data_IF_348808623408
#
_entry.id   IF_348808623408
#
_cell.length_a   1.000
_cell.length_b   1.000
_cell.length_c   1.000
_cell.angle_alpha   90.00
_cell.angle_beta   90.00
_cell.angle_gamma   90.00
#
_symmetry.space_group_name_H-M   'P 1'
#
loop_
_entity.id
_entity.type
_entity.pdbx_description
1 polymer ?
#
# COMPACT_ATOMS: atom_id res chain seq x y z
N UNK A 1 12.26 -4.25 -39.66
CA UNK A 1 12.14 -4.28 -38.69
C UNK A 1 11.44 -5.65 -37.58
N UNK A 2 10.83 -6.17 -38.68
CA UNK A 2 10.36 -7.15 -37.94
C UNK A 2 11.27 -8.17 -37.63
N UNK A 3 12.40 -8.79 -38.31
CA UNK A 3 13.31 -9.84 -38.62
C UNK A 3 14.19 -9.43 -37.13
N UNK A 4 14.83 -8.10 -37.16
CA UNK A 4 15.32 -7.28 -35.62
C UNK A 4 14.89 -7.96 -34.62
N UNK A 5 13.44 -7.91 -34.39
CA UNK A 5 12.48 -7.97 -33.14
C UNK A 5 12.91 -10.22 -32.64
N UNK A 6 12.56 -10.56 -34.40
CA UNK A 6 12.60 -11.95 -33.43
C UNK A 6 13.95 -12.12 -33.26
N UNK A 7 15.09 -11.99 -34.33
CA UNK A 7 16.45 -12.11 -33.43
C UNK A 7 16.51 -11.40 -32.15
N UNK A 8 16.43 -10.47 -31.46
CA UNK A 8 16.52 -10.10 -30.38
C UNK A 8 15.48 -10.40 -29.51
N UNK A 9 14.60 -11.00 -29.64
CA UNK A 9 14.00 -12.64 -28.68
C UNK A 9 14.58 -13.46 -28.62
N UNK A 10 14.94 -14.35 -29.93
CA UNK A 10 16.02 -15.28 -29.83
C UNK A 10 17.49 -15.66 -29.29
N UNK A 11 17.56 -14.09 -29.24
CA UNK A 11 18.88 -13.99 -27.98
C UNK A 11 18.76 -13.67 -27.15
N UNK A 12 17.80 -13.04 -26.40
CA UNK A 12 17.11 -12.86 -25.42
C UNK A 12 16.86 -14.11 -24.63
N UNK A 13 15.86 -14.99 -25.39
CA UNK A 13 15.36 -16.61 -25.15
C UNK A 13 17.21 -17.24 -24.82
N UNK A 14 17.63 -17.06 -25.21
CA UNK A 14 18.90 -17.89 -25.82
C UNK A 14 19.96 -17.63 -24.26
N UNK A 15 19.78 -16.19 -24.10
CA UNK A 15 20.73 -15.69 -22.13
C UNK A 15 19.50 -16.16 -21.19
N UNK A 16 18.34 -15.63 -21.17
CA UNK A 16 16.78 -15.86 -20.38
C UNK A 16 16.78 -17.02 -19.99
N UNK A 17 16.50 -17.75 -20.99
CA UNK A 17 15.51 -18.67 -21.27
C UNK A 17 14.30 -18.77 -21.60
N UNK A 18 13.49 -19.47 -22.39
CA UNK A 18 12.27 -19.24 -22.80
C UNK A 18 10.68 -19.00 -21.39
N UNK A 19 10.06 -18.20 -22.22
CA UNK A 19 8.69 -18.21 -21.62
C UNK A 19 8.11 -19.67 -20.79
N UNK A 20 8.58 -20.63 -21.68
CA UNK A 20 7.59 -22.12 -20.83
C UNK A 20 8.67 -22.33 -19.87
N UNK A 21 10.43 -22.14 -19.80
CA UNK A 21 10.94 -22.10 -18.72
C UNK A 21 11.09 -21.70 -17.66
N UNK A 22 10.64 -20.33 -17.71
CA UNK A 22 9.99 -19.61 -16.75
C UNK A 22 8.77 -19.74 -15.82
N UNK A 23 8.01 -20.49 -16.67
CA UNK A 23 7.08 -20.97 -15.75
C UNK A 23 7.09 -22.31 -15.28
N UNK A 24 7.60 -23.10 -15.83
CA UNK A 24 8.50 -24.71 -15.63
C UNK A 24 8.60 -24.38 -13.82
N UNK A 25 9.97 -23.40 -13.64
CA UNK A 25 10.62 -23.31 -12.37
C UNK A 25 9.46 -22.51 -11.27
N UNK A 26 8.34 -22.09 -11.35
CA UNK A 26 7.81 -21.42 -10.82
C UNK A 26 7.38 -22.08 -9.75
N UNK A 27 7.15 -23.33 -9.54
CA UNK A 27 6.67 -23.70 -8.49
C UNK A 27 7.82 -23.98 -7.19
N UNK A 28 8.91 -24.38 -7.85
CA UNK A 28 10.30 -24.26 -6.98
C UNK A 28 10.20 -22.73 -6.80
N UNK A 29 10.34 -21.93 -7.13
CA UNK A 29 10.50 -20.21 -6.69
C UNK A 29 9.51 -20.53 -5.53
N UNK A 30 8.27 -20.63 -5.82
CA UNK A 30 6.85 -20.54 -4.94
C UNK A 30 7.74 -21.18 -3.29
N UNK A 31 7.98 -22.16 -3.55
CA UNK A 31 8.27 -23.41 -2.86
C UNK A 31 9.91 -22.69 -1.77
N UNK A 32 10.88 -22.48 -2.67
CA UNK A 32 11.98 -21.16 -1.80
C UNK A 32 11.50 -20.26 -1.16
N UNK A 33 10.49 -19.28 -2.13
CA UNK A 33 10.09 -18.03 -1.25
C UNK A 33 9.31 -18.41 -0.22
N UNK A 34 8.47 -19.57 0.41
CA UNK A 34 8.11 -19.87 1.33
C UNK A 34 9.07 -20.23 2.28
N UNK A 35 10.11 -21.09 2.21
CA UNK A 35 10.78 -21.99 2.79
C UNK A 35 11.88 -20.58 3.52
N UNK A 36 12.37 -19.26 2.95
CA UNK A 36 12.86 -18.20 3.42
C UNK A 36 12.02 -17.65 4.31
N UNK A 37 10.68 -17.18 3.98
CA UNK A 37 9.68 -16.33 4.56
C UNK A 37 8.82 -17.07 5.52
N UNK A 38 8.67 -17.64 6.24
CA UNK A 38 7.92 -18.43 6.91
C UNK A 38 6.85 -17.74 7.25
N UNK A 39 5.52 -18.37 7.68
CA UNK A 39 4.38 -17.59 7.65
C UNK A 39 3.54 -16.67 6.38
N UNK A 40 4.57 -16.53 4.85
CA UNK A 40 3.81 -15.87 4.09
C UNK A 40 2.65 -16.49 3.58
N UNK A 41 1.61 -16.19 2.65
CA UNK A 41 0.80 -17.16 1.92
C UNK A 41 1.55 -16.94 0.85
N UNK A 42 1.63 -18.57 0.07
CA UNK A 42 1.29 -18.58 -1.53
C UNK A 42 0.26 -19.43 -1.78
N UNK A 43 0.08 -19.11 -2.82
CA UNK A 43 -1.45 -20.00 -4.01
C UNK A 43 -0.73 -19.96 -5.35
N UNK A 44 -0.40 -20.92 -5.88
CA UNK A 44 0.05 -21.70 -7.20
C UNK A 44 -1.46 -22.11 -7.98
N UNK A 45 -1.74 -21.48 -8.99
CA UNK A 45 -3.02 -22.35 -9.75
C UNK A 45 -2.52 -22.78 -11.00
N UNK A 46 -2.24 -24.07 -11.34
CA UNK A 46 -1.42 -24.30 -12.51
C UNK A 46 -2.37 -25.94 -12.05
N UNK A 47 -3.53 -26.41 -13.13
CA UNK A 47 -4.16 -27.54 -12.73
C UNK A 47 -3.21 -28.22 -13.83
N UNK A 48 -3.02 -29.44 -13.43
CA UNK A 48 -2.45 -30.87 -13.40
C UNK A 48 -2.79 -30.80 -15.28
N UNK A 49 -1.68 -31.58 -15.51
CA UNK A 49 -1.97 -32.26 -17.29
C UNK A 49 -2.88 -32.64 -17.58
N UNK A 50 -3.68 -32.18 -18.88
CA UNK A 50 -4.75 -32.61 -19.39
C UNK A 50 -4.45 -33.75 -20.57
N UNK A 51 -5.31 -34.69 -21.25
CA UNK A 51 -5.58 -35.19 -21.99
C UNK A 51 -4.88 -34.51 -23.52
N UNK A 52 -4.71 -33.20 -23.27
CA UNK A 52 -4.96 -32.33 -24.23
C UNK A 52 -3.53 -31.28 -24.56
N UNK A 53 -2.74 -31.67 -22.99
CA UNK A 53 -1.80 -30.74 -22.38
C UNK A 53 -0.77 -31.22 -22.02
N UNK A 54 0.33 -31.89 -22.35
CA UNK A 54 1.35 -32.41 -21.41
C UNK A 54 1.81 -32.06 -20.72
N UNK A 55 1.92 -30.41 -19.97
CA UNK A 55 2.12 -29.16 -18.85
C UNK A 55 1.06 -29.04 -18.29
N UNK A 56 0.69 -28.71 -17.26
CA UNK A 56 -0.25 -28.43 -16.40
C UNK A 56 -0.04 -26.52 -16.82
N UNK A 57 -1.60 -25.72 -17.12
CA UNK A 57 -1.50 -24.66 -17.85
C UNK A 57 -1.33 -23.28 -16.51
N UNK A 58 -0.21 -23.13 -16.43
CA UNK A 58 -0.23 -21.63 -15.56
C UNK A 58 -1.62 -20.78 -15.70
N UNK A 59 -2.48 -20.60 -14.34
CA UNK A 59 -3.60 -19.45 -14.14
C UNK A 59 -3.53 -18.45 -13.12
N UNK A 60 -2.55 -18.66 -12.29
CA UNK A 60 -2.61 -17.27 -11.67
C UNK A 60 -1.54 -17.65 -10.38
N UNK A 61 -0.96 -16.36 -9.68
CA UNK A 61 -0.44 -16.90 -7.80
C UNK A 61 -0.82 -15.87 -7.63
N UNK A 62 -0.54 -15.94 -6.40
CA UNK A 62 -1.01 -15.01 -4.96
C UNK A 62 0.16 -15.46 -4.32
N UNK A 63 0.58 -14.41 -3.34
CA UNK A 63 1.83 -14.01 -3.43
C UNK A 63 2.03 -13.04 -1.88
N UNK A 64 1.52 -13.49 -0.95
CA UNK A 64 1.33 -12.41 0.04
C UNK A 64 2.60 -12.52 1.48
N UNK A 65 3.76 -11.81 1.37
CA UNK A 65 4.50 -12.33 2.05
C UNK A 65 4.42 -11.41 3.54
N UNK A 66 5.20 -12.28 4.63
CA UNK A 66 5.01 -12.20 5.83
C UNK A 66 5.36 -11.09 6.04
N UNK A 67 6.63 -10.28 5.81
CA UNK A 67 6.90 -8.66 6.64
C UNK A 67 6.34 -7.79 6.15
N UNK A 68 5.84 -7.70 4.70
CA UNK A 68 4.70 -6.59 3.98
C UNK A 68 3.23 -6.70 4.77
N UNK A 69 3.51 -7.72 5.03
CA UNK A 69 1.59 -8.17 5.64
C UNK A 69 1.79 -7.62 7.26
N UNK A 70 2.26 -8.01 7.78
CA UNK A 70 2.62 -7.91 9.26
C UNK A 70 2.76 -6.29 9.48
N UNK A 71 3.80 -5.55 8.27
CA UNK A 71 3.93 -4.27 8.80
C UNK A 71 2.99 -3.56 8.41
N UNK A 72 1.97 -3.99 7.63
CA UNK A 72 0.80 -3.07 6.90
C UNK A 72 -0.55 -3.55 8.10
N UNK A 73 -0.42 -4.97 8.92
CA UNK A 73 -1.31 -5.03 9.85
C UNK A 73 -1.47 -4.48 11.27
N UNK A 74 0.24 -3.76 11.31
CA UNK A 74 0.50 -3.24 12.43
C UNK A 74 1.02 -1.88 12.76
N UNK A 75 0.98 -1.24 11.67
CA UNK A 75 0.97 0.30 11.60
C UNK A 75 0.27 0.85 10.26
N UNK A 76 -0.08 0.54 9.32
CA UNK A 76 -0.75 1.01 8.37
C UNK A 76 -2.06 1.60 8.45
N UNK A 77 -2.68 2.63 8.40
CA UNK A 77 -3.76 2.23 7.82
C UNK A 77 -4.51 1.55 6.69
N UNK A 78 -5.43 0.82 7.29
CA UNK A 78 -5.97 -0.15 6.51
C UNK A 78 -6.48 -0.16 4.64
N UNK A 79 -5.85 0.48 4.55
CA UNK A 79 -6.42 1.28 2.93
C UNK A 79 -4.93 0.31 1.92
N UNK A 80 -6.54 -0.68 1.26
CA UNK A 80 -5.46 -1.17 -0.46
C UNK A 80 -6.11 -0.58 -1.21
N UNK A 81 -4.90 -0.34 -2.13
CA UNK A 81 -5.23 0.34 -3.43
C UNK A 81 -4.46 -1.11 -4.14
N UNK A 82 -5.50 -1.36 -5.27
CA UNK A 82 -5.68 -2.16 -6.36
C UNK A 82 -5.37 -1.87 -7.71
N UNK A 83 -4.23 -2.76 -8.32
CA UNK A 83 -4.19 -2.42 -10.05
C UNK A 83 -3.97 -3.70 -10.69
N UNK A 84 -4.72 -2.98 -11.72
CA UNK A 84 -4.67 -3.84 -12.49
C UNK A 84 -4.83 -5.72 -12.91
N UNK A 85 -6.39 -5.99 -12.75
CA UNK A 85 -6.48 -7.47 -13.92
C UNK A 85 -7.74 -6.93 -14.35
N UNK A 86 -7.98 -7.42 -16.04
CA UNK A 86 -9.36 -7.42 -16.94
C UNK A 86 -10.75 -8.10 -16.36
N UNK A 87 -10.50 -9.59 -15.43
CA UNK A 87 -11.93 -9.78 -15.52
C UNK A 87 -12.02 -9.69 -13.78
N UNK A 88 -13.62 -10.04 -13.30
CA UNK A 88 -14.14 -10.48 -12.39
C UNK A 88 -13.71 -11.17 -11.53
N UNK A 89 -13.40 -12.22 -12.36
CA UNK A 89 -13.09 -13.53 -11.66
C UNK A 89 -11.91 -13.95 -11.18
N UNK A 90 -11.35 -12.94 -11.61
CA UNK A 90 -9.64 -12.88 -11.58
C UNK A 90 -9.85 -12.13 -10.02
N UNK A 91 -10.27 -10.88 -10.20
CA UNK A 91 -10.44 -10.15 -8.89
C UNK A 91 -11.33 -10.67 -7.67
N UNK A 92 -12.34 -11.49 -7.86
CA UNK A 92 -12.82 -12.24 -6.84
C UNK A 92 -12.18 -13.21 -5.92
N UNK A 93 -11.40 -13.86 -7.24
CA UNK A 93 -9.98 -14.98 -5.87
C UNK A 93 -8.79 -14.10 -5.80
N UNK A 94 -8.68 -13.20 -6.31
CA UNK A 94 -7.52 -12.37 -5.52
C UNK A 94 -7.94 -11.94 -4.09
N UNK A 95 -9.40 -11.22 -4.05
CA UNK A 95 -10.12 -10.35 -2.98
C UNK A 95 -10.40 -11.82 -1.97
N UNK A 96 -10.83 -12.92 -2.40
CA UNK A 96 -10.74 -13.83 -1.14
C UNK A 96 -9.43 -14.46 -0.60
N UNK A 97 -8.19 -14.26 -1.12
CA UNK A 97 -7.27 -14.52 -0.71
C UNK A 97 -6.43 -13.58 -0.14
N UNK A 98 -6.46 -12.76 -0.80
CA UNK A 98 -6.11 -10.90 0.49
C UNK A 98 -7.16 -11.06 1.91
N UNK A 99 -8.43 -11.36 1.95
CA UNK A 99 -9.18 -11.38 2.78
C UNK A 99 -9.29 -12.46 4.00
N UNK A 100 -8.61 -13.11 3.30
CA UNK A 100 -7.97 -14.85 4.49
C UNK A 100 -6.89 -14.14 4.64
N UNK A 101 -5.63 -13.61 3.80
CA UNK A 101 -4.08 -13.37 4.69
C UNK A 101 -3.95 -12.18 5.72
N UNK A 102 -5.36 -11.38 5.21
CA UNK A 102 -4.84 -10.44 5.93
C UNK A 102 -6.09 -10.54 7.37
N UNK A 103 -6.81 -11.55 7.47
CA UNK A 103 -7.77 -11.52 8.63
C UNK A 103 -8.75 -10.67 8.60
N UNK A 104 -9.19 -10.37 7.54
CA UNK A 104 -10.32 -9.14 7.64
C UNK A 104 -11.27 -10.01 7.78
N UNK A 105 -11.70 -10.09 9.24
CA UNK A 105 -13.48 -10.41 9.16
C UNK A 105 -14.31 -9.35 9.18
N UNK A 106 -14.16 -8.47 9.79
CA UNK A 106 -14.72 -7.23 9.40
C UNK A 106 -14.92 -6.24 8.51
N UNK A 107 -15.57 -6.46 7.22
CA UNK A 107 -15.09 -5.72 5.85
C UNK A 107 -15.38 -4.23 6.22
N UNK A 108 -16.30 -3.23 7.48
CA UNK A 108 -16.18 -1.88 7.86
C UNK A 108 -14.89 -1.18 8.28
N UNK A 109 -13.69 -2.18 8.89
CA UNK A 109 -12.38 -1.88 8.83
C UNK A 109 -11.54 -1.57 8.06
N UNK A 110 -11.86 -2.01 6.82
CA UNK A 110 -10.83 -1.76 5.47
C UNK A 110 -11.63 -0.84 4.44
N UNK A 111 -10.80 0.01 3.85
CA UNK A 111 -11.57 0.81 2.67
C UNK A 111 -10.66 0.84 1.31
N UNK A 112 -11.28 -0.06 0.08
CA UNK A 112 -10.77 -0.37 -0.70
C UNK A 112 -10.55 0.91 -1.71
N UNK A 113 -9.38 1.10 -2.47
CA UNK A 113 -9.77 2.12 -3.34
C UNK A 113 -8.91 1.34 -4.58
N UNK A 114 -10.12 1.64 -5.58
CA UNK A 114 -9.60 1.11 -7.28
C UNK A 114 -10.12 1.95 -8.13
N UNK A 115 -9.65 2.26 -9.55
CA UNK A 115 -9.62 2.73 -10.75
C UNK A 115 -11.03 2.96 -11.10
N UNK A 116 -12.39 2.06 -10.39
CA UNK A 116 -13.69 1.27 -10.87
C UNK A 116 -13.95 1.15 -11.98
N UNK A 117 -13.00 0.36 -12.49
CA UNK A 117 -13.47 -0.69 -13.53
C UNK A 117 -14.60 -1.68 -13.43
N UNK A 118 -15.30 -1.88 -14.12
CA UNK A 118 -16.32 -3.04 -13.56
C UNK A 118 -16.05 -4.18 -13.09
N UNK A 119 -15.21 -4.86 -13.78
CA UNK A 119 -15.03 -6.37 -12.90
C UNK A 119 -14.24 -5.66 -11.49
N UNK A 120 -13.45 -5.09 -11.14
CA UNK A 120 -13.08 -5.04 -9.72
C UNK A 120 -14.52 -4.24 -8.83
N UNK A 121 -15.06 -3.37 -9.70
CA UNK A 121 -16.35 -2.92 -8.73
C UNK A 121 -17.44 -4.05 -8.09
N UNK A 122 -17.11 -4.60 -8.93
CA UNK A 122 -18.33 -5.96 -8.77
C UNK A 122 -17.61 -6.92 -7.62
N UNK A 123 -16.25 -7.31 -7.95
CA UNK A 123 -15.43 -8.21 -6.98
C UNK A 123 -15.49 -8.11 -5.71
N UNK A 124 -15.09 -6.55 -5.30
CA UNK A 124 -15.17 -5.82 -4.37
C UNK A 124 -16.65 -5.80 -3.87
N UNK A 125 -17.43 -5.49 -4.66
CA UNK A 125 -18.83 -5.62 -4.03
C UNK A 125 -19.53 -7.29 -3.56
N UNK A 126 -18.75 -8.17 -4.54
CA UNK A 126 -19.15 -9.32 -3.93
C UNK A 126 -18.19 -10.14 -2.75
N UNK A 127 -17.50 -9.78 -2.65
CA UNK A 127 -16.37 -10.64 -1.85
C UNK A 127 -16.28 -9.95 0.34
N UNK A 128 -16.26 -8.13 -0.04
CA UNK A 128 -16.47 -7.13 0.28
C UNK A 128 -17.70 -6.41 1.11
N UNK A 129 -19.02 -7.57 1.45
CA UNK A 129 -20.42 -6.74 0.78
C UNK A 129 -20.85 -5.79 2.13
N UNK A 130 -19.72 -5.55 2.60
CA UNK A 130 -19.36 -4.40 3.82
C UNK A 130 -18.56 -3.35 3.69
N UNK A 131 -17.80 -3.44 3.22
CA UNK A 131 -16.53 -2.46 3.02
C UNK A 131 -16.42 -0.91 2.34
N UNK A 132 -15.95 0.16 3.09
CA UNK A 132 -16.08 1.44 2.01
C UNK A 132 -15.17 0.94 1.28
N UNK A 133 -16.13 0.97 0.04
CA UNK A 133 -15.51 1.50 -1.52
C UNK A 133 -15.56 2.74 -2.15
N UNK A 134 -14.67 3.48 -1.97
CA UNK A 134 -14.41 4.88 -2.24
C UNK A 134 -13.49 4.65 -4.10
N UNK A 135 -14.36 5.39 -5.04
CA UNK A 135 -14.01 6.32 -6.20
C UNK A 135 -13.03 6.58 -6.13
N UNK A 136 -11.81 7.00 -6.96
CA UNK A 136 -10.25 7.31 -7.25
C UNK A 136 -10.20 8.91 -7.16
N UNK A 137 -9.91 9.79 -6.04
CA UNK A 137 -9.53 11.07 -6.62
C UNK A 137 -8.42 11.56 -7.40
N UNK A 138 -9.12 11.38 -8.96
CA UNK A 138 -7.67 11.69 -9.57
C UNK A 138 -6.24 11.46 -9.42
N UNK A 139 -6.08 12.93 -8.74
CA UNK A 139 -4.81 13.42 -7.74
C UNK A 139 -4.01 11.90 -7.63
N UNK A 140 -4.82 11.14 -6.43
CA UNK A 140 -3.98 10.33 -5.59
C UNK A 140 -3.57 9.06 -6.47
N UNK A 141 -3.81 8.80 -7.57
CA UNK A 141 -3.90 7.84 -8.58
C UNK A 141 -2.70 8.20 -9.72
N UNK A 142 -2.68 9.47 -9.65
CA UNK A 142 -1.31 9.89 -10.86
C UNK A 142 -0.38 9.75 -9.45
N UNK A 143 -0.64 9.81 -7.86
CA UNK A 143 0.59 10.27 -7.00
C UNK A 143 1.21 8.32 -7.15
N UNK A 144 0.13 7.18 -6.95
CA UNK A 144 0.85 5.92 -7.18
C UNK A 144 1.32 5.68 -8.38
N UNK A 145 0.20 5.88 -9.32
CA UNK A 145 1.56 5.62 -11.06
C UNK A 145 2.52 6.20 -10.77
N UNK A 146 3.31 7.51 -10.33
CA UNK A 146 4.45 7.80 -10.03
C UNK A 146 5.10 7.05 -9.37
N UNK A 147 4.83 6.51 -8.45
CA UNK A 147 5.46 5.53 -7.42
C UNK A 147 6.01 4.18 -8.21
N UNK A 148 5.70 4.13 -9.28
CA UNK A 148 5.52 2.92 -10.53
C UNK A 148 5.61 3.02 -11.68
N UNK A 149 6.07 4.80 -11.98
CA UNK A 149 6.29 5.36 -13.58
C UNK A 149 7.58 4.48 -13.96
N UNK A 150 7.24 4.33 -15.12
CA UNK A 150 9.03 3.58 -15.77
C UNK A 150 9.15 1.92 -15.58
N UNK A 151 8.81 1.88 -14.07
CA UNK A 151 9.61 0.30 -13.55
C UNK A 151 8.46 -0.99 -13.64
N UNK A 152 6.79 -0.28 -13.86
CA UNK A 152 6.10 -1.53 -14.57
C UNK A 152 6.42 -1.77 -16.21
N UNK A 153 6.88 -1.23 -16.59
CA UNK A 153 6.72 -1.09 -18.44
C UNK A 153 8.04 -2.15 -18.51
N UNK A 154 9.60 -1.93 -17.87
CA UNK A 154 10.88 -2.73 -17.92
C UNK A 154 10.47 -3.65 -17.28
N UNK A 155 9.26 -4.24 -16.14
CA UNK A 155 9.19 -5.71 -15.23
C UNK A 155 8.46 -6.21 -16.02
N UNK A 156 7.45 -5.76 -17.43
CA UNK A 156 6.32 -6.63 -18.19
C UNK A 156 7.46 -7.00 -19.40
N UNK A 157 7.84 -7.04 -19.44
CA UNK A 157 9.18 -7.36 -21.13
C UNK A 157 10.17 -8.75 -20.13
N UNK A 158 9.97 -8.87 -18.67
CA UNK A 158 10.87 -9.69 -17.87
C UNK A 158 10.08 -11.04 -17.52
N UNK A 159 10.78 -12.33 -17.78
CA UNK A 159 10.39 -13.00 -17.30
C UNK A 159 9.52 -13.42 -16.05
N UNK A 160 8.51 -14.06 -16.19
CA UNK A 160 7.48 -14.24 -14.42
C UNK A 160 8.74 -14.25 -12.98
N UNK A 161 9.46 -15.28 -12.90
CA UNK A 161 10.10 -15.44 -12.46
C UNK A 161 11.35 -14.09 -11.76
N UNK A 162 11.09 -13.68 -13.27
CA UNK A 162 12.66 -12.47 -12.99
C UNK A 162 11.64 -11.34 -12.61
N UNK A 163 9.89 -10.91 -13.58
CA UNK A 163 9.67 -9.90 -12.69
C UNK A 163 9.39 -10.38 -10.88
N UNK A 164 8.72 -11.64 -10.38
CA UNK A 164 8.54 -11.44 -9.27
C UNK A 164 10.03 -11.35 -8.44
N UNK A 165 11.00 -11.50 -8.75
CA UNK A 165 11.81 -11.38 -7.82
C UNK A 165 12.72 -9.75 -8.34
N UNK A 166 12.68 -9.46 -9.46
CA UNK A 166 12.99 -7.77 -9.47
C UNK A 166 11.71 -7.27 -8.20
N UNK A 167 10.54 -7.39 -8.37
CA UNK A 167 9.42 -7.00 -7.68
C UNK A 167 10.01 -7.36 -5.99
N UNK A 168 9.92 -8.18 -5.62
CA UNK A 168 10.54 -8.76 -4.27
C UNK A 168 11.32 -7.71 -3.85
N UNK A 169 13.05 -7.72 -4.80
CA UNK A 169 13.98 -6.82 -4.58
C UNK A 169 13.91 -5.43 -4.05
N UNK A 170 12.99 -5.31 -4.68
CA UNK A 170 12.81 -3.90 -5.10
C UNK A 170 11.98 -3.19 -3.41
N UNK A 171 10.95 -4.46 -3.07
CA UNK A 171 10.11 -4.12 -1.68
C UNK A 171 10.99 -4.53 -0.86
N UNK A 172 12.20 -5.14 -0.79
CA UNK A 172 12.76 -5.85 0.48
C UNK A 172 14.12 -4.65 0.57
N UNK A 173 14.46 -3.97 -0.46
CA UNK A 173 15.53 -2.81 -0.41
C UNK A 173 14.32 -1.68 0.24
N UNK A 174 13.04 -1.58 -0.06
CA UNK A 174 12.38 -0.60 -0.06
C UNK A 174 12.11 -0.20 1.55
N UNK A 175 11.92 -1.76 2.38
CA UNK A 175 11.22 -1.91 3.35
C UNK A 175 12.58 -1.39 4.32
N UNK A 176 14.19 -2.13 4.06
CA UNK A 176 15.46 -1.90 4.73
C UNK A 176 15.76 -0.40 4.48
N UNK A 177 15.75 0.37 3.61
CA UNK A 177 15.90 1.63 3.12
C UNK A 177 15.02 2.67 4.57
N UNK A 178 14.11 2.24 4.79
CA UNK A 178 12.74 3.27 5.20
C UNK A 178 13.10 2.96 7.16
N UNK A 179 13.24 1.27 7.21
CA UNK A 179 14.07 0.87 8.22
C UNK A 179 15.11 1.83 8.75
N UNK A 180 15.82 1.89 8.36
CA UNK A 180 17.39 2.66 8.38
C UNK A 180 17.07 4.18 8.72
N UNK A 181 16.37 5.09 7.70
CA UNK A 181 15.76 6.47 7.64
C UNK A 181 14.95 6.28 8.94
N UNK A 182 14.04 5.53 9.39
CA UNK A 182 12.97 5.76 10.59
C UNK A 182 14.34 5.52 11.60
N UNK A 183 14.83 4.82 11.94
CA UNK A 183 16.08 5.15 13.21
C UNK A 183 16.67 6.69 13.56
N UNK A 184 17.11 7.18 12.12
CA UNK A 184 17.99 8.25 11.74
C UNK A 184 16.76 9.65 12.20
N UNK A 185 15.43 9.19 12.28
CA UNK A 185 14.30 10.21 13.07
C UNK A 185 14.87 11.14 13.81
N UNK A 186 15.10 12.01 13.70
CA UNK A 186 14.87 13.13 15.62
C UNK A 186 13.34 13.61 15.90
N UNK A 187 12.48 13.46 14.98
CA UNK A 187 11.12 13.95 16.04
C UNK A 187 10.38 12.65 15.87
N UNK A 188 9.45 13.03 16.38
CA UNK A 188 8.29 11.97 16.89
C UNK A 188 7.35 12.24 15.54
N UNK A 189 7.10 13.19 14.61
CA UNK A 189 6.41 13.18 13.24
C UNK A 189 7.38 12.93 12.39
N UNK A 190 7.12 12.62 11.00
CA UNK A 190 7.84 11.86 10.03
C UNK A 190 8.09 13.58 9.27
N UNK A 191 8.93 13.41 8.72
CA UNK A 191 9.38 14.60 8.29
C UNK A 191 8.16 15.48 6.97
N UNK A 192 7.69 14.73 6.33
CA UNK A 192 6.76 15.07 5.20
C UNK A 192 5.70 15.49 6.11
N UNK A 193 4.94 15.00 7.47
CA UNK A 193 3.97 15.68 8.08
C UNK A 193 4.43 16.58 9.09
N UNK A 194 5.68 17.02 9.68
CA UNK A 194 6.65 18.31 9.93
C UNK A 194 5.73 19.25 8.49
N UNK A 195 6.39 19.13 7.81
CA UNK A 195 6.26 20.21 6.60
C UNK A 195 4.82 20.75 6.63
N UNK A 196 4.14 19.62 6.29
CA UNK A 196 2.14 20.00 6.37
C UNK A 196 2.11 20.68 8.01
N UNK A 197 2.49 20.38 8.52
CA UNK A 197 2.16 20.60 10.23
C UNK A 197 2.49 22.37 10.35
N UNK A 198 4.07 22.49 9.69
CA UNK A 198 4.54 24.00 10.02
C UNK A 198 3.79 24.96 8.55
N UNK A 199 3.37 24.48 7.76
CA UNK A 199 2.84 25.55 7.13
C UNK A 199 1.53 25.53 7.66
N UNK A 200 0.63 24.43 7.85
CA UNK A 200 -0.39 25.20 8.60
C UNK A 200 -0.60 25.77 9.72
N UNK A 201 1.01 25.84 10.69
CA UNK A 201 0.73 26.68 12.08
C UNK A 201 1.38 28.01 11.62
N UNK A 202 1.61 28.61 10.20
CA UNK A 202 2.07 29.54 10.16
C UNK A 202 0.36 30.20 9.72
N UNK A 203 -0.57 29.72 8.62
CA UNK A 203 -1.74 30.16 8.48
C UNK A 203 -2.61 30.41 9.70
N UNK A 204 -2.84 29.67 10.65
CA UNK A 204 -3.13 29.08 12.20
C UNK A 204 -3.21 30.26 12.86
N UNK A 205 -1.90 31.17 12.39
CA UNK A 205 -2.22 32.73 13.30
C UNK A 205 -3.12 33.84 12.96
N UNK A 206 -3.57 33.51 12.10
CA UNK A 206 -4.77 34.93 11.39
C UNK A 206 -6.36 33.90 11.97
N UNK A 207 -6.72 32.89 12.62
CA UNK A 207 -7.64 32.25 12.87
C UNK A 207 -8.21 32.78 13.95
N UNK A 208 -9.02 33.49 14.51
CA UNK A 208 -9.58 34.13 15.90
C UNK A 208 -10.38 32.67 16.29
N UNK A 209 -10.16 32.79 18.24
CA UNK A 209 -10.44 31.29 19.04
C UNK A 209 -11.89 32.20 19.86
N UNK A 210 -12.54 31.49 20.12
CA UNK A 210 -13.70 31.48 20.91
C UNK A 210 -13.86 30.41 21.81
N UNK A 211 -13.74 30.53 23.09
CA UNK A 211 -13.91 29.21 23.86
C UNK A 211 -15.64 29.43 24.44
N UNK A 212 -16.10 27.82 24.25
CA UNK A 212 -17.21 27.76 24.49
C UNK A 212 -17.23 26.59 25.53
N UNK A 213 -15.97 25.87 25.95
CA UNK A 213 -16.09 24.64 26.44
C UNK A 213 -14.58 24.36 27.01
N UNK A 214 -14.63 23.58 27.64
CA UNK A 214 -13.32 22.75 28.15
C UNK A 214 -12.31 22.26 27.05
N UNK A 215 -13.04 21.78 25.92
CA UNK A 215 -12.39 20.85 24.82
C UNK A 215 -13.46 21.67 23.69
N UNK A 216 -14.10 22.45 23.95
CA UNK A 216 -14.90 23.42 22.54
C UNK A 216 -15.00 24.59 22.34
N UNK A 217 -14.51 24.92 20.92
CA UNK A 217 -13.88 26.31 20.87
C UNK A 217 -14.62 26.71 19.14
N UNK A 218 -15.26 27.72 19.41
CA UNK A 218 -15.74 28.53 18.20
C UNK A 218 -14.53 28.97 17.18
N UNK A 219 -14.13 28.86 15.81
CA UNK A 219 -12.88 29.20 15.35
C UNK A 219 -12.95 29.81 13.76
N UNK A 220 -13.06 31.34 13.80
CA UNK A 220 -13.12 31.79 12.29
C UNK A 220 -11.85 32.23 11.58
N UNK A 221 -12.06 31.48 10.37
CA UNK A 221 -10.89 31.11 9.61
C UNK A 221 -10.23 32.13 9.06
N UNK A 222 -9.11 31.99 8.49
CA UNK A 222 -8.71 33.57 7.36
C UNK A 222 -9.59 33.50 6.02
N UNK A 223 -10.40 33.06 5.85
CA UNK A 223 -11.54 33.05 4.89
C UNK A 223 -12.67 33.15 5.86
N UNK A 224 -12.80 33.83 6.39
CA UNK A 224 -13.77 34.37 6.81
C UNK A 224 -15.07 32.92 8.02
N UNK A 225 -14.76 32.12 7.73
CA UNK A 225 -15.69 30.85 7.85
C UNK A 225 -16.01 30.75 9.28
N UNK A 226 -16.49 30.33 9.96
CA UNK A 226 -16.95 29.93 11.44
C UNK A 226 -17.06 28.24 11.21
N UNK A 227 -15.79 28.09 12.17
CA UNK A 227 -15.78 26.20 12.37
C UNK A 227 -16.05 26.05 14.14
N UNK A 228 -16.30 25.08 14.29
CA UNK A 228 -16.23 24.21 15.37
C UNK A 228 -15.00 23.62 15.40
N UNK A 229 -13.89 24.17 16.64
CA UNK A 229 -13.40 22.86 16.63
C UNK A 229 -12.94 22.03 18.49
N UNK A 230 -12.86 20.71 18.28
CA UNK A 230 -13.57 19.60 19.22
C UNK A 230 -12.27 19.15 19.09
N UNK A 231 -11.50 19.28 20.42
CA UNK A 231 -9.70 18.70 20.69
C UNK A 231 -9.35 17.17 21.11
N UNK A 232 -11.09 17.09 22.01
CA UNK A 232 -11.22 16.02 22.25
C UNK A 232 -11.12 15.09 21.69
N UNK A 233 -12.22 14.96 20.88
CA UNK A 233 -12.77 14.49 19.28
C UNK A 233 -11.81 14.41 18.23
N UNK A 234 -10.23 15.11 18.41
CA UNK A 234 -9.70 15.47 17.19
C UNK A 234 -10.53 15.79 15.81
N UNK A 235 -11.33 16.75 15.79
CA UNK A 235 -12.62 16.60 14.90
C UNK A 235 -12.96 18.22 14.84
N UNK A 236 -12.71 18.57 13.56
CA UNK A 236 -13.33 20.17 13.32
C UNK A 236 -14.64 20.27 12.33
N UNK A 237 -15.09 21.46 12.19
CA UNK A 237 -16.66 21.43 11.16
C UNK A 237 -15.77 21.79 9.97
N UNK A 238 -14.67 21.86 9.99
CA UNK A 238 -14.18 22.31 8.24
C UNK A 238 -13.40 21.04 8.06
N UNK A 239 -13.68 19.46 8.27
CA UNK A 239 -13.80 17.76 7.68
C UNK A 239 -11.88 17.73 7.54
N UNK A 240 -10.99 18.68 7.66
CA UNK A 240 -9.65 18.22 6.99
C UNK A 240 -8.97 17.52 8.45
N UNK A 241 -9.67 17.77 9.24
CA UNK A 241 -9.11 16.91 10.49
C UNK A 241 -9.30 15.59 10.35
N UNK A 242 -10.73 15.65 10.23
CA UNK A 242 -11.44 14.29 10.61
C UNK A 242 -10.89 13.16 9.25
N UNK A 243 -10.83 13.68 8.11
CA UNK A 243 -10.33 12.94 6.63
C UNK A 243 -8.63 12.89 7.12
N UNK A 244 -7.88 13.94 7.55
CA UNK A 244 -6.79 13.95 6.99
C UNK A 244 -5.98 12.99 8.31
N UNK A 245 -6.77 12.73 9.00
CA UNK A 245 -6.09 12.25 10.30
C UNK A 245 -4.91 13.45 10.95
N UNK A 246 -4.93 14.94 10.50
CA UNK A 246 -4.06 15.82 10.67
C UNK A 246 -4.00 16.98 11.01
N UNK A 247 -3.99 17.77 11.95
CA UNK A 247 -5.06 19.24 12.54
C UNK A 247 -5.11 19.68 11.50
N UNK A 248 -6.19 20.79 11.77
CA UNK A 248 -6.35 21.85 10.68
C UNK A 248 -5.66 23.31 10.51
N UNK A 249 -5.90 24.33 10.21
CA UNK A 249 -5.26 25.40 10.73
C UNK A 249 -6.11 25.88 12.42
N UNK A 250 -7.98 25.69 12.13
CA UNK A 250 -8.35 25.79 12.90
C UNK A 250 -7.79 25.05 14.54
N UNK A 251 -7.39 23.84 14.03
CA UNK A 251 -6.83 22.69 15.93
C UNK A 251 -5.28 23.03 15.92
N UNK A 252 -4.48 23.71 14.73
CA UNK A 252 -3.56 24.57 15.50
C UNK A 252 -3.58 25.50 16.23
N UNK A 253 -3.95 26.92 15.85
CA UNK A 253 -4.74 27.97 16.42
C UNK A 253 -4.87 27.50 17.70
N UNK A 254 -6.16 26.56 18.08
CA UNK A 254 -6.77 26.17 19.53
C UNK A 254 -5.28 25.49 20.35
N UNK A 255 -4.73 24.62 19.52
CA UNK A 255 -3.54 23.79 20.26
C UNK A 255 -2.54 25.05 20.72
N UNK A 256 -2.16 26.65 19.98
CA UNK A 256 -1.61 27.48 20.43
C UNK A 256 -1.78 28.22 21.31
N UNK A 257 -3.40 28.22 21.77
CA UNK A 257 -4.36 28.81 22.95
C UNK A 257 -3.99 27.91 24.05
N UNK A 258 -4.03 26.66 24.19
CA UNK A 258 -4.64 26.01 25.26
C UNK A 258 -2.76 25.56 25.49
N UNK A 259 -1.62 25.48 24.74
CA UNK A 259 -0.14 25.51 24.93
C UNK A 259 0.21 23.66 25.31
N UNK A 260 -0.73 23.25 23.96
CA UNK A 260 -0.18 21.72 24.01
C UNK A 260 0.55 21.02 22.54
N UNK A 261 0.84 20.31 22.74
CA UNK A 261 1.93 19.16 22.09
C UNK A 261 1.22 18.90 20.69
N UNK A 262 1.76 19.16 19.62
CA UNK A 262 1.22 18.79 18.52
C UNK A 262 1.12 17.38 17.61
N UNK A 263 1.65 16.47 18.25
CA UNK A 263 2.30 15.39 18.02
C UNK A 263 0.87 14.68 19.02
N UNK A 264 0.39 14.94 19.71
CA UNK A 264 -1.29 14.51 20.60
C UNK A 264 -2.20 15.08 20.01
N UNK A 265 -2.14 15.53 18.48
CA UNK A 265 -3.47 15.72 18.22
C UNK A 265 -3.06 15.13 16.63
N UNK A 266 -1.90 14.42 16.00
CA UNK A 266 -1.70 13.46 15.29
C UNK A 266 -2.20 12.20 15.08
N UNK A 267 -2.65 11.91 14.34
CA UNK A 267 -2.98 10.52 14.11
C UNK A 267 -1.88 9.13 14.32
N UNK A 268 -2.24 8.40 14.81
CA UNK A 268 -0.80 7.12 15.70
C UNK A 268 -0.16 6.83 14.57
N UNK A 269 -0.43 6.61 13.10
CA UNK A 269 -0.19 6.03 11.57
C UNK A 269 1.27 7.27 10.98
N UNK A 270 1.06 8.27 12.13
CA UNK A 270 2.05 9.72 11.42
C UNK A 270 3.24 9.56 12.46
N UNK A 271 2.94 8.95 13.19
CA UNK A 271 4.43 9.01 14.35
C UNK A 271 5.30 7.84 13.99
N UNK A 272 6.39 8.37 14.39
CA UNK A 272 7.91 7.84 14.46
C UNK A 272 7.74 6.11 14.77
N UNK A 273 7.29 6.12 15.95
CA UNK A 273 6.79 4.61 16.75
C UNK A 273 6.70 3.95 15.70
N UNK A 274 4.60 3.91 15.26
CA UNK A 274 4.50 3.42 14.35
C UNK A 274 5.08 3.42 12.84
N UNK A 275 6.00 3.92 12.08
CA UNK A 275 6.43 3.63 10.89
C UNK A 275 7.82 3.06 11.20
N UNK A 276 8.32 2.96 12.68
CA UNK A 276 9.52 1.88 13.00
C UNK A 276 9.01 0.70 12.98
N UNK A 277 7.57 0.34 13.57
CA UNK A 277 7.13 -0.91 13.72
C UNK A 277 6.47 -1.25 12.39
N UNK A 278 6.06 -0.56 11.18
CA UNK A 278 6.06 -0.99 10.44
C UNK A 278 6.71 -1.65 9.20
N UNK A 279 7.93 -0.99 9.38
CA UNK A 279 9.20 -1.75 8.51
C UNK A 279 10.28 -2.32 9.26
N UNK A 280 10.32 -2.40 10.61
CA UNK A 280 10.98 -3.81 11.11
C UNK A 280 10.38 -5.22 10.88
N UNK A 281 9.81 -5.19 9.97
CA UNK A 281 9.41 -6.85 9.63
C UNK A 281 9.78 -6.89 7.91
N UNK A 282 11.15 -7.53 8.12
CA UNK A 282 11.84 -7.96 7.06
C UNK A 282 11.51 -8.57 6.26
N UNK A 283 11.38 -8.98 4.68
CA UNK A 283 11.60 -10.05 3.87
C UNK A 283 12.88 -10.27 3.88
N UNK A 284 13.13 -11.75 4.10
CA UNK A 284 14.60 -12.68 4.07
C UNK A 284 14.80 -12.59 2.81
N UNK A 285 16.52 -12.71 2.49
CA UNK A 285 16.85 -12.99 0.72
C UNK A 285 16.43 -14.67 0.50
N UNK A 286 16.45 -14.98 -0.65
CA UNK A 286 16.49 -15.91 -1.45
C UNK A 286 17.97 -16.51 -1.86
N UNK A 287 18.20 -17.73 -2.14
CA UNK A 287 19.13 -18.19 -2.63
C UNK A 287 18.88 -17.90 -4.19
N UNK A 288 20.06 -17.94 -4.95
CA UNK A 288 19.85 -18.06 -6.49
C UNK A 288 19.10 -18.90 -7.13
N UNK A 289 18.98 -19.10 -8.03
CA UNK A 289 17.46 -20.22 -8.76
C UNK A 289 18.17 -21.80 -9.18
N UNK A 290 19.61 -21.84 -9.09
CA UNK A 290 20.57 -22.73 -9.30
C UNK A 290 20.60 -23.55 -7.93
N UNK A 291 20.06 -23.33 -6.52
CA UNK A 291 20.08 -23.36 -5.06
C UNK A 291 18.12 -23.67 -4.93
N UNK A 292 17.52 -23.51 -5.92
CA UNK A 292 16.17 -23.97 -5.10
C UNK A 292 15.67 -25.38 -6.07
N UNK A 293 14.97 -25.68 -4.74
CA UNK A 293 14.72 -27.41 -4.53
C UNK A 293 13.12 -27.54 -5.22
#
# INVERSE_FOLDING_TARGET
MVLCLRVKLKVTDSIRGSLADSYAVLPQYCTTLLASNLGSVLKLHAPLASKEYTYGVFKRVFICLVGPRDGFLNGCKKIIGLDEVESRDNWTWFLVELRDSLGIDDPHRSTFMSDRKKGIVEAVSCCMTSANHRGYLRYLYSNFKKLFKGKIGEARAMLIVEMLEDVRKRWMQKIYYRHKASGALKSDLLPKVQAIIDKRSREARSVRIFQSGQYVFQTLGGDLVENVTKIDLMSCTCNVWDISGLPCTHALAVLSFTRGRVEDLCDKAFHKATYEKVYSHFSHALLGQKYWQ
#
